data_IF_500824738830
#
_entry.id   IF_500824738830
#
_cell.length_a   1.000
_cell.length_b   1.000
_cell.length_c   1.000
_cell.angle_alpha   90.00
_cell.angle_beta   90.00
_cell.angle_gamma   90.00
#
_symmetry.space_group_name_H-M   'P 1'
#
loop_
_entity.id
_entity.type
_entity.pdbx_description
1 polymer ?
#
# COMPACT_ATOMS: atom_id res chain seq x y z
N UNK A 1 4.73 -22.86 -8.72
CA UNK A 1 5.46 -22.33 -7.72
C UNK A 1 5.44 -23.24 -6.39
N UNK A 2 6.82 -23.53 -5.75
CA UNK A 2 6.44 -24.54 -4.58
C UNK A 2 5.97 -23.07 -3.51
N UNK A 3 5.78 -24.42 -2.18
CA UNK A 3 5.08 -23.18 -0.79
C UNK A 3 6.25 -22.86 -0.30
N UNK A 4 7.37 -23.05 -0.93
CA UNK A 4 8.50 -22.49 -0.02
C UNK A 4 8.92 -20.94 -0.57
N UNK A 5 9.08 -21.48 -2.32
CA UNK A 5 9.28 -20.22 -3.07
C UNK A 5 7.93 -18.98 -2.90
N UNK A 6 7.17 -19.47 -2.55
CA UNK A 6 5.89 -18.20 -2.41
C UNK A 6 6.53 -17.80 -0.78
N UNK A 7 6.99 -18.37 0.31
CA UNK A 7 7.11 -17.54 1.20
C UNK A 7 8.06 -17.34 1.10
N UNK A 8 9.40 -17.21 0.23
CA UNK A 8 10.66 -16.59 0.20
C UNK A 8 10.26 -15.35 -0.54
N UNK A 9 9.12 -15.37 -1.40
CA UNK A 9 8.75 -14.27 -2.42
C UNK A 9 8.21 -13.13 -1.32
N UNK A 10 7.50 -13.80 -0.70
CA UNK A 10 6.63 -13.04 0.84
C UNK A 10 7.68 -12.42 1.83
N UNK A 11 8.38 -13.11 2.14
CA UNK A 11 9.88 -12.80 3.17
C UNK A 11 10.33 -11.57 2.13
N UNK A 12 10.84 -11.26 1.05
CA UNK A 12 11.56 -10.36 0.76
C UNK A 12 10.66 -9.26 0.21
N UNK A 13 9.29 -9.38 -0.50
CA UNK A 13 8.26 -8.49 -0.17
C UNK A 13 7.91 -8.02 1.46
N UNK A 14 8.20 -8.34 2.14
CA UNK A 14 8.00 -7.38 3.99
C UNK A 14 9.19 -7.09 3.90
N UNK A 15 10.48 -7.03 3.65
CA UNK A 15 11.64 -6.56 4.05
C UNK A 15 11.59 -5.37 2.93
N UNK A 16 11.40 -5.80 1.68
CA UNK A 16 11.17 -4.07 1.23
C UNK A 16 9.96 -3.23 1.66
N UNK A 17 8.96 -3.76 1.54
CA UNK A 17 7.75 -2.96 2.24
C UNK A 17 8.37 -2.12 3.75
N UNK A 18 8.59 -2.66 4.47
CA UNK A 18 9.35 -2.59 6.11
C UNK A 18 10.35 -1.46 5.83
N UNK A 19 11.75 -1.86 4.75
CA UNK A 19 12.45 -0.67 4.31
C UNK A 19 11.84 1.08 4.19
N UNK A 20 10.65 1.20 3.88
CA UNK A 20 10.18 2.15 3.54
C UNK A 20 9.44 3.01 4.61
N UNK A 21 9.79 2.89 5.39
CA UNK A 21 9.04 3.10 7.09
C UNK A 21 9.96 3.87 7.71
N UNK A 22 9.71 4.97 7.92
CA UNK A 22 10.66 6.01 8.72
C UNK A 22 11.93 6.59 8.65
N UNK A 23 12.32 7.34 7.95
CA UNK A 23 11.72 8.56 7.71
C UNK A 23 11.09 8.01 6.01
N UNK A 24 9.77 7.51 5.65
CA UNK A 24 9.27 7.12 4.12
C UNK A 24 8.22 7.82 3.97
N UNK A 25 7.45 7.40 2.95
CA UNK A 25 5.95 7.20 2.84
C UNK A 25 5.13 6.30 3.33
N UNK A 26 5.63 5.56 3.91
CA UNK A 26 4.77 4.16 4.55
C UNK A 26 3.91 5.28 5.76
N UNK A 27 3.09 5.38 5.81
CA UNK A 27 2.22 5.51 7.28
C UNK A 27 1.85 4.41 7.52
N UNK A 28 1.30 3.41 6.98
CA UNK A 28 0.82 2.04 7.71
C UNK A 28 0.81 1.09 7.09
N UNK A 29 0.83 -0.33 7.05
CA UNK A 29 0.94 -1.38 6.64
C UNK A 29 0.54 -2.56 7.24
N UNK A 30 -0.20 -3.13 6.76
CA UNK A 30 -1.18 -4.15 7.76
C UNK A 30 -1.35 -5.58 6.77
N UNK A 31 -1.58 -6.60 7.43
CA UNK A 31 -1.89 -8.04 6.54
C UNK A 31 -3.34 -7.98 6.52
N UNK A 32 -3.91 -7.91 5.54
CA UNK A 32 -5.94 -8.50 5.99
C UNK A 32 -5.63 -10.09 5.97
N UNK A 33 -5.91 -9.84 7.74
CA UNK A 33 -5.94 -11.68 7.86
C UNK A 33 -6.63 -12.60 6.67
N UNK A 34 -6.57 -13.61 6.77
CA UNK A 34 -7.58 -14.62 6.46
C UNK A 34 -7.53 -14.45 4.61
N UNK A 35 -6.60 -13.84 4.26
CA UNK A 35 -7.12 -12.97 2.91
C UNK A 35 -5.83 -13.10 2.23
N UNK A 36 -5.76 -12.71 1.03
CA UNK A 36 -4.14 -12.51 0.13
C UNK A 36 -3.70 -11.21 -0.03
N UNK A 37 -4.13 -10.15 1.14
CA UNK A 37 -4.11 -9.00 0.62
C UNK A 37 -2.99 -7.71 1.67
N UNK A 38 -2.76 -6.69 1.40
CA UNK A 38 -2.12 -6.09 2.18
C UNK A 38 -2.60 -4.74 2.14
N UNK A 39 -2.77 -4.17 2.84
CA UNK A 39 -3.23 -2.99 2.99
C UNK A 39 -2.00 -1.78 3.62
N UNK A 40 -2.12 -0.68 2.74
CA UNK A 40 -0.83 0.02 3.34
C UNK A 40 -1.45 1.64 3.06
N UNK A 41 -0.88 2.24 3.33
CA UNK A 41 -1.57 3.88 3.49
C UNK A 41 0.33 5.00 3.06
N UNK A 42 -0.11 5.27 2.15
CA UNK A 42 1.06 5.77 1.59
C UNK A 42 0.92 7.96 1.29
N UNK A 43 2.10 7.95 1.97
CA UNK A 43 2.28 9.57 1.88
C UNK A 43 2.70 10.03 0.52
N UNK A 44 2.21 10.01 -0.61
CA UNK A 44 3.34 10.16 -1.95
C UNK A 44 2.56 11.74 -2.28
N UNK A 45 3.85 12.42 -2.81
CA UNK A 45 3.69 13.87 -3.91
C UNK A 45 2.54 13.55 -5.04
N UNK A 46 2.57 12.59 -5.72
CA UNK A 46 1.53 12.59 -6.59
C UNK A 46 1.52 11.03 -7.06
N UNK A 47 0.71 10.75 -8.12
CA UNK A 47 0.31 9.31 -8.51
C UNK A 47 1.31 8.81 -9.45
N UNK A 48 2.77 9.80 -10.39
CA UNK A 48 3.21 8.89 -10.71
C UNK A 48 4.22 8.07 -9.78
N UNK A 49 4.67 9.13 -8.53
CA UNK A 49 5.18 8.04 -7.75
C UNK A 49 4.50 6.77 -7.16
N UNK A 50 3.27 6.57 -7.00
CA UNK A 50 2.66 5.33 -6.69
C UNK A 50 2.96 4.20 -7.47
N UNK A 51 2.81 4.39 -8.91
CA UNK A 51 3.22 3.68 -10.00
C UNK A 51 4.60 3.19 -10.26
N UNK A 52 5.49 4.02 -9.50
CA UNK A 52 7.04 3.82 -9.48
C UNK A 52 6.91 2.45 -8.59
N UNK A 53 6.61 2.85 -7.48
CA UNK A 53 6.41 2.03 -5.92
C UNK A 53 5.90 0.85 -5.96
N UNK A 54 4.89 0.56 -6.82
CA UNK A 54 4.20 -0.24 -6.93
C UNK A 54 5.22 -1.16 -7.96
N UNK A 55 5.50 -0.96 -9.47
CA UNK A 55 6.80 -1.75 -10.27
C UNK A 55 7.44 -2.17 -9.47
N UNK A 56 7.75 -1.50 -8.47
CA UNK A 56 9.38 -1.70 -7.52
C UNK A 56 9.42 -2.90 -6.50
N UNK A 57 7.74 -2.94 -6.40
CA UNK A 57 7.32 -4.41 -5.30
C UNK A 57 8.37 -5.85 -6.05
N UNK A 58 8.55 -6.06 -5.10
CA UNK A 58 9.14 -7.75 -5.76
C UNK A 58 7.98 -8.90 -6.07
N UNK A 59 6.64 -8.48 -5.47
CA UNK A 59 6.02 -9.52 -6.03
C UNK A 59 5.21 -8.85 -7.40
N UNK A 60 5.30 -7.64 -7.48
CA UNK A 60 4.87 -6.85 -8.77
C UNK A 60 5.76 -7.73 -10.22
N UNK A 61 7.38 -7.81 -9.90
CA UNK A 61 8.35 -8.14 -10.66
C UNK A 61 7.59 -9.70 -10.74
N UNK A 62 7.73 -10.50 -10.06
CA UNK A 62 7.37 -12.10 -9.74
C UNK A 62 6.44 -12.67 -10.50
N UNK A 63 4.87 -11.91 -10.31
CA UNK A 63 3.54 -12.05 -10.29
C UNK A 63 3.08 -11.45 -11.56
N UNK A 64 3.46 -9.94 -11.79
CA UNK A 64 2.94 -9.58 -12.69
C UNK A 64 1.26 -8.98 -12.32
N UNK A 65 1.09 -9.57 -13.95
CA UNK A 65 -0.63 -9.04 -13.51
C UNK A 65 -1.40 -9.82 -12.95
N UNK A 66 -0.65 -11.12 -12.73
CA UNK A 66 -1.32 -11.69 -11.38
C UNK A 66 -1.57 -11.24 -9.80
N UNK A 67 -1.43 -10.10 -9.89
CA UNK A 67 -1.16 -9.40 -8.82
C UNK A 67 -2.36 -7.95 -9.19
N UNK A 68 -3.23 -8.03 -7.96
CA UNK A 68 -4.61 -6.96 -8.14
C UNK A 68 -4.16 -5.54 -7.25
N UNK A 69 -4.07 -4.43 -7.36
CA UNK A 69 -4.17 -3.40 -6.87
C UNK A 69 -5.04 -2.54 -6.91
N UNK A 70 -5.71 -2.20 -5.87
CA UNK A 70 -6.92 -1.30 -5.77
C UNK A 70 -6.66 -0.32 -4.97
N UNK A 71 -6.56 1.34 -5.21
CA UNK A 71 -5.83 2.31 -5.19
C UNK A 71 -7.12 2.97 -4.63
N UNK A 72 -7.20 3.59 -3.48
CA UNK A 72 -8.52 4.82 -2.56
C UNK A 72 -7.68 5.80 -2.45
N UNK A 73 -7.83 7.15 -3.05
CA UNK A 73 -7.22 8.43 -2.22
C UNK A 73 -8.24 8.71 -0.97
N UNK A 74 -7.06 9.22 0.10
CA UNK A 74 -7.15 9.55 1.22
C UNK A 74 -7.51 10.73 1.72
N UNK A 75 -8.00 11.15 1.71
CA UNK A 75 -7.90 13.13 2.48
C UNK A 75 -8.25 12.77 4.06
N UNK A 76 -7.67 13.71 5.01
CA UNK A 76 -7.93 13.65 6.52
C UNK A 76 -9.46 14.47 6.76
N UNK A 77 -9.66 13.58 8.05
CA UNK A 77 -11.17 13.45 8.33
C UNK A 77 -11.32 14.66 8.94
N UNK A 78 -10.33 15.72 9.16
CA UNK A 78 -10.72 17.11 9.72
C UNK A 78 -11.49 17.66 8.71
N UNK A 79 -10.75 17.92 7.58
CA UNK A 79 -11.21 18.60 6.50
C UNK A 79 -12.58 17.90 6.16
N UNK A 80 -13.42 16.55 6.01
CA UNK A 80 -14.54 16.52 6.23
C UNK A 80 -15.43 16.71 7.00
N UNK A 81 -14.75 16.43 8.21
CA UNK A 81 -16.17 17.26 9.31
C UNK A 81 -16.30 19.08 9.23
N UNK A 82 -14.79 19.19 9.14
CA UNK A 82 -15.15 20.75 9.06
C UNK A 82 -15.93 21.47 7.59
N UNK A 83 -16.00 20.42 6.45
CA UNK A 83 -17.47 20.71 5.46
C UNK A 83 -18.48 20.36 6.00
N UNK A 84 -18.76 19.55 6.52
CA UNK A 84 -20.36 19.50 7.39
C UNK A 84 -20.41 19.96 8.55
N UNK A 85 -19.82 20.53 9.12
CA UNK A 85 -19.94 22.12 9.84
C UNK A 85 -20.56 23.44 9.20
N UNK A 86 -20.02 23.15 7.96
CA UNK A 86 -20.50 24.54 6.89
C UNK A 86 -21.35 23.99 6.96
N UNK A 87 -22.20 22.86 6.55
CA UNK A 87 -23.45 22.49 5.62
C UNK A 87 -24.64 22.42 6.23
N UNK A 88 -24.47 22.21 7.62
CA UNK A 88 -25.50 22.17 8.70
C UNK A 88 -25.86 23.76 9.66
N UNK A 89 -25.33 24.61 9.09
CA UNK A 89 -24.94 25.76 9.92
C UNK A 89 -25.23 27.01 8.81
#
# INVERSE_FOLDING_TARGET
MSAEQLRRHWDQEAQAALKLRDPGPLKGLWKVSGQRVVLAVLDLPNNDVLDQALAGLPIMQSMGGSVKVETLPIRPYENFAADLRKAVG
#
